data_IF_577166289862
#
_entry.id   IF_577166289862
#
_cell.length_a   1.000
_cell.length_b   1.000
_cell.length_c   1.000
_cell.angle_alpha   90.00
_cell.angle_beta   90.00
_cell.angle_gamma   90.00
#
_symmetry.space_group_name_H-M   'P 1'
#
loop_
_entity.id
_entity.type
_entity.pdbx_description
1 polymer ?
#
# COMPACT_ATOMS: atom_id res chain seq x y z
N UNK A 1 22.87 -1.03 -26.18
CA UNK A 1 24.08 -1.30 -26.38
C UNK A 1 25.05 -0.82 -27.33
N UNK A 2 26.13 -0.73 -26.61
CA UNK A 2 27.28 0.56 -26.83
C UNK A 2 28.37 0.10 -27.12
N UNK A 3 28.91 -1.00 -28.18
CA UNK A 3 29.64 -1.61 -28.19
C UNK A 3 31.28 -0.50 -29.01
N UNK A 4 32.25 -0.07 -28.05
CA UNK A 4 33.45 0.50 -28.55
C UNK A 4 34.16 -0.31 -29.14
N UNK A 5 34.70 -0.12 -30.42
CA UNK A 5 35.74 -1.12 -30.93
C UNK A 5 36.96 -0.61 -31.00
N UNK A 6 37.68 -0.63 -31.08
CA UNK A 6 39.33 0.01 -30.89
C UNK A 6 40.19 -0.82 -32.13
N UNK A 7 40.66 -0.19 -33.21
CA UNK A 7 40.96 -0.87 -34.37
C UNK A 7 42.80 -1.18 -33.81
N UNK A 8 42.48 -1.93 -33.34
CA UNK A 8 44.10 -2.47 -32.99
C UNK A 8 45.52 -2.09 -33.03
N UNK A 9 46.25 -1.92 -31.71
CA UNK A 9 47.26 -1.00 -32.20
C UNK A 9 48.45 -1.30 -32.80
N UNK A 10 49.52 -0.88 -34.22
CA UNK A 10 50.01 -0.67 -35.14
C UNK A 10 51.37 -1.00 -34.33
N UNK A 11 51.48 -2.52 -33.95
CA UNK A 11 52.98 -2.76 -33.45
C UNK A 11 53.40 -3.85 -34.98
N UNK A 12 54.57 -3.12 -34.75
CA UNK A 12 55.30 -4.18 -35.88
C UNK A 12 55.86 -6.09 -35.11
N UNK A 13 56.23 -6.88 -36.75
CA UNK A 13 56.39 -7.94 -35.59
C UNK A 13 57.62 -8.06 -34.96
N UNK A 14 57.77 -9.04 -34.19
CA UNK A 14 57.05 -9.97 -34.10
C UNK A 14 56.19 -9.99 -32.60
N UNK A 15 55.47 -9.05 -32.31
CA UNK A 15 54.09 -9.51 -31.51
C UNK A 15 52.78 -9.47 -32.03
N UNK A 16 52.79 -10.69 -32.32
CA UNK A 16 51.21 -10.81 -32.83
C UNK A 16 50.15 -10.69 -31.69
N UNK A 17 49.67 -9.30 -31.66
CA UNK A 17 48.81 -9.02 -30.61
C UNK A 17 47.52 -10.02 -30.95
N UNK A 18 47.46 -10.85 -30.11
CA UNK A 18 45.91 -11.60 -30.12
C UNK A 18 45.22 -11.12 -28.67
N UNK A 19 45.30 -9.61 -28.63
CA UNK A 19 44.34 -8.96 -27.86
C UNK A 19 42.70 -8.77 -28.53
N UNK A 20 41.61 -9.61 -27.73
CA UNK A 20 40.58 -9.39 -27.77
C UNK A 20 40.01 -8.17 -27.66
N UNK A 21 40.50 -7.00 -27.45
CA UNK A 21 39.87 -5.92 -26.52
C UNK A 21 38.95 -5.24 -26.56
N UNK A 22 38.23 -6.52 -26.10
CA UNK A 22 36.17 -6.13 -25.82
C UNK A 22 36.00 -6.02 -24.33
N UNK A 23 35.94 -4.71 -23.57
CA UNK A 23 35.20 -4.82 -22.86
C UNK A 23 33.65 -5.22 -22.36
N UNK A 24 32.78 -5.89 -21.35
CA UNK A 24 31.52 -5.39 -21.42
C UNK A 24 31.16 -5.01 -20.23
N UNK A 25 30.35 -3.85 -20.41
CA UNK A 25 30.11 -3.66 -18.95
C UNK A 25 27.93 -4.13 -19.01
N UNK A 26 27.96 -3.88 -17.49
CA UNK A 26 26.29 -4.18 -17.56
C UNK A 26 25.91 -2.60 -17.03
N UNK A 27 24.64 -2.85 -17.55
CA UNK A 27 23.76 -1.64 -17.03
C UNK A 27 22.98 -2.12 -16.65
N UNK A 28 22.31 -1.65 -15.50
CA UNK A 28 21.31 -1.90 -15.27
C UNK A 28 20.18 -0.79 -14.75
N UNK A 29 19.39 -0.48 -15.57
CA UNK A 29 18.60 0.52 -15.21
C UNK A 29 17.21 -0.17 -14.47
N UNK A 30 16.63 0.79 -13.69
CA UNK A 30 15.25 0.44 -12.58
C UNK A 30 14.86 1.45 -12.94
N UNK A 31 13.42 1.17 -13.57
CA UNK A 31 12.19 2.30 -13.54
C UNK A 31 11.34 1.68 -12.32
N UNK A 32 11.11 3.12 -11.62
CA UNK A 32 10.59 2.62 -10.60
C UNK A 32 8.69 2.80 -10.34
N UNK A 33 7.79 2.43 -10.05
CA UNK A 33 6.33 2.69 -10.30
C UNK A 33 6.27 4.13 -9.39
N UNK A 34 5.49 4.71 -9.94
CA UNK A 34 4.65 6.16 -9.63
C UNK A 34 3.59 5.60 -8.34
N UNK A 35 3.60 6.37 -6.86
CA UNK A 35 2.84 5.97 -6.07
C UNK A 35 1.16 6.20 -6.91
N UNK A 36 0.42 5.26 -6.73
CA UNK A 36 -1.06 5.39 -6.70
C UNK A 36 -1.83 4.81 -5.72
N UNK A 37 -2.89 6.08 -5.18
CA UNK A 37 -3.96 6.09 -4.46
C UNK A 37 -4.60 4.67 -3.91
N UNK A 38 -4.33 4.13 -3.08
CA UNK A 38 -5.19 3.05 -2.28
C UNK A 38 -6.86 3.04 -2.66
N UNK A 39 -7.23 1.80 -2.34
CA UNK A 39 -8.40 1.98 -2.87
C UNK A 39 -9.54 0.49 -1.60
N UNK A 40 -10.43 0.77 -1.56
CA UNK A 40 -11.32 -0.07 -0.72
C UNK A 40 -13.03 -0.08 -0.91
N UNK A 41 -13.71 -0.92 -0.48
CA UNK A 41 -14.99 -0.77 -1.04
C UNK A 41 -15.60 -0.96 0.75
N UNK A 42 -16.84 -0.09 1.28
CA UNK A 42 -17.18 -0.47 2.98
C UNK A 42 -18.37 -2.23 2.27
N UNK A 43 -18.43 -2.71 3.26
CA UNK A 43 -19.83 -3.88 2.56
C UNK A 43 -21.29 -3.46 3.43
N UNK A 44 -20.83 -2.46 4.44
CA UNK A 44 -22.13 -1.92 4.57
C UNK A 44 -21.87 -0.14 4.86
N UNK A 45 -22.43 0.46 4.38
CA UNK A 45 -22.71 1.72 4.74
C UNK A 45 -22.70 2.39 6.06
N UNK A 46 -24.16 1.76 6.75
CA UNK A 46 -24.68 1.91 7.95
C UNK A 46 -24.56 0.55 8.41
N UNK A 47 -24.41 1.12 10.27
CA UNK A 47 -24.64 0.10 10.81
C UNK A 47 -25.60 0.19 12.03
N UNK A 48 -26.25 -0.66 12.50
CA UNK A 48 -27.42 -0.88 14.03
C UNK A 48 -26.63 -1.61 15.07
N UNK A 49 -25.78 -0.55 16.19
CA UNK A 49 -24.89 -1.39 17.14
C UNK A 49 -25.88 -0.99 18.13
N UNK A 50 -26.32 -2.00 19.06
CA UNK A 50 -26.62 -1.93 20.60
C UNK A 50 -25.37 -0.99 21.38
N UNK A 51 -26.35 -0.27 21.98
CA UNK A 51 -25.47 0.33 23.17
C UNK A 51 -24.89 -0.94 24.09
N UNK A 52 -23.31 -0.66 24.79
CA UNK A 52 -22.92 -1.34 25.94
C UNK A 52 -22.45 -2.86 25.46
N UNK A 53 -22.64 -2.70 23.71
CA UNK A 53 -21.66 -3.65 22.91
C UNK A 53 -19.89 -3.79 22.44
N UNK A 54 -19.41 -4.83 22.59
CA UNK A 54 -18.92 -5.32 21.47
C UNK A 54 -18.72 -5.70 20.67
N UNK A 55 -18.35 -4.86 19.20
CA UNK A 55 -18.77 -5.82 17.53
C UNK A 55 -17.33 -5.70 17.17
N UNK A 56 -17.25 -7.20 16.74
CA UNK A 56 -16.12 -6.99 15.41
C UNK A 56 -17.22 -7.60 14.00
N UNK A 57 -16.78 -7.00 13.16
CA UNK A 57 -17.30 -6.76 11.79
C UNK A 57 -16.56 -7.39 11.05
N UNK A 58 -16.34 -8.87 10.30
CA UNK A 58 -15.25 -8.67 9.24
C UNK A 58 -15.16 -8.92 7.99
N UNK A 59 -14.37 -8.51 7.20
CA UNK A 59 -14.64 -7.89 5.75
C UNK A 59 -15.45 -6.67 5.69
N UNK A 60 -15.26 -5.89 6.65
CA UNK A 60 -15.76 -4.45 7.10
C UNK A 60 -15.85 -3.54 5.35
N UNK A 61 -14.32 -3.46 5.49
CA UNK A 61 -13.37 -2.97 4.39
C UNK A 61 -13.10 -4.40 3.52
N UNK A 62 -13.57 -4.21 2.48
CA UNK A 62 -13.16 -5.16 1.04
C UNK A 62 -13.03 -4.88 -0.32
N UNK A 63 -11.83 -5.34 -1.25
CA UNK A 63 -11.64 -5.28 -1.97
C UNK A 63 -10.21 -3.91 -2.39
N UNK A 64 -9.68 -4.18 -1.05
CA UNK A 64 -8.32 -3.26 -0.70
C UNK A 64 -7.51 -3.68 -1.49
N UNK A 65 -6.92 -2.65 -2.52
CA UNK A 65 -6.18 -2.55 -3.25
C UNK A 65 -4.57 -0.95 -3.07
N UNK A 66 -3.22 -1.65 -2.57
CA UNK A 66 -2.02 -0.99 -2.72
C UNK A 66 -2.25 0.57 -3.85
N UNK A 67 -2.64 -0.15 -4.73
CA UNK A 67 -2.45 0.60 -6.25
C UNK A 67 -2.30 -0.03 -7.29
N UNK A 68 -1.47 -0.15 -8.11
CA UNK A 68 -1.12 -0.86 -9.55
C UNK A 68 0.38 -1.45 -9.07
N UNK A 69 0.65 -2.55 -10.24
CA UNK A 69 1.76 -3.37 -10.38
C UNK A 69 2.70 -3.11 -9.55
N UNK A 70 3.41 -3.25 -8.81
CA UNK A 70 4.53 -2.47 -8.38
C UNK A 70 4.77 -2.02 -6.71
N UNK A 71 3.39 -2.07 -6.66
CA UNK A 71 3.22 -1.36 -5.20
C UNK A 71 2.92 -2.21 -4.19
N UNK A 72 3.11 -4.05 -4.39
CA UNK A 72 2.67 -4.62 -3.33
C UNK A 72 3.40 -4.43 -2.17
N UNK A 73 4.63 -4.20 -2.08
CA UNK A 73 5.48 -3.94 -1.10
C UNK A 73 4.89 -2.70 0.29
N UNK A 74 3.82 -1.72 -0.40
CA UNK A 74 3.50 -0.79 0.21
C UNK A 74 2.81 -1.21 1.69
N UNK A 75 2.80 -0.08 2.79
CA UNK A 75 2.36 -0.34 3.75
C UNK A 75 1.05 0.03 3.91
N UNK A 76 -0.02 -0.26 4.14
CA UNK A 76 -1.60 0.61 4.25
C UNK A 76 -2.27 0.48 5.44
N UNK A 77 -2.67 1.51 5.87
CA UNK A 77 -3.63 1.84 7.41
C UNK A 77 -4.38 2.69 7.15
N UNK A 78 -5.31 2.43 8.05
CA UNK A 78 -6.66 3.02 7.78
C UNK A 78 -6.76 3.96 8.86
N UNK A 79 -7.58 5.57 8.72
CA UNK A 79 -7.54 6.59 9.37
C UNK A 79 -9.13 6.96 9.83
N UNK A 80 -9.70 6.99 10.84
CA UNK A 80 -11.06 7.21 11.06
C UNK A 80 -11.34 8.47 11.61
N UNK A 81 -12.44 9.25 11.37
CA UNK A 81 -12.98 10.78 12.05
C UNK A 81 -14.26 10.88 12.30
N UNK A 82 -14.80 11.10 13.02
CA UNK A 82 -15.97 11.83 13.21
C UNK A 82 -16.10 12.83 12.61
N UNK A 83 -17.32 12.94 11.70
CA UNK A 83 -17.88 14.11 11.02
C UNK A 83 -19.06 14.91 11.37
N UNK A 84 -19.88 13.75 12.05
CA UNK A 84 -21.27 14.81 12.30
C UNK A 84 -22.16 13.57 13.69
N UNK A 85 -22.74 14.50 14.23
CA UNK A 85 -23.58 13.49 15.16
C UNK A 85 -23.06 13.57 17.01
N UNK A 86 -23.58 13.09 18.10
CA UNK A 86 -23.35 13.27 19.68
C UNK A 86 -22.10 12.42 19.52
N UNK A 87 -20.71 13.18 20.14
CA UNK A 87 -19.11 12.79 20.47
C UNK A 87 -19.68 11.61 21.23
N UNK A 88 -18.47 10.65 21.51
CA UNK A 88 -18.62 9.78 22.69
C UNK A 88 -19.38 8.57 22.84
N UNK A 89 -19.93 8.18 22.00
CA UNK A 89 -20.96 6.88 21.93
C UNK A 89 -19.53 5.70 21.51
N UNK A 90 -18.64 5.51 21.25
CA UNK A 90 -17.62 4.47 21.03
C UNK A 90 -16.77 4.79 22.30
N UNK A 91 -15.97 3.95 23.18
CA UNK A 91 -14.78 3.86 23.76
C UNK A 91 -13.82 3.38 22.63
N UNK A 92 -14.42 2.36 21.94
CA UNK A 92 -13.20 1.80 20.92
C UNK A 92 -14.10 2.12 19.39
N UNK A 93 -13.10 2.68 18.32
CA UNK A 93 -13.39 2.42 16.66
C UNK A 93 -12.74 2.67 16.08
N UNK A 94 -12.18 1.34 15.10
CA UNK A 94 -11.11 1.13 14.58
C UNK A 94 -11.27 0.40 13.43
N UNK A 95 -10.90 0.47 12.50
CA UNK A 95 -10.27 -0.31 10.99
C UNK A 95 -8.95 -0.99 10.89
N UNK A 96 -8.54 -1.80 10.98
CA UNK A 96 -7.62 -2.80 10.52
C UNK A 96 -7.30 -4.05 9.81
N UNK A 97 -6.15 -3.65 9.21
CA UNK A 97 -6.43 -5.10 7.75
C UNK A 97 -6.45 -6.57 8.88
N UNK A 98 -6.77 -7.22 7.53
CA UNK A 98 -6.78 -8.69 8.09
C UNK A 98 -5.64 -9.26 7.92
N UNK A 99 -4.48 -8.89 7.03
CA UNK A 99 -3.56 -9.20 7.13
C UNK A 99 -2.47 -7.81 6.78
N UNK A 100 -1.32 -8.22 6.69
CA UNK A 100 0.14 -6.93 6.09
C UNK A 100 -0.74 -6.65 4.66
N UNK A 101 -0.65 -7.80 4.07
CA UNK A 101 -1.04 -8.58 2.17
C UNK A 101 -2.68 -8.48 2.00
N UNK A 102 -3.16 -8.03 2.86
CA UNK A 102 -4.03 -8.56 2.80
C UNK A 102 -5.48 -7.57 1.70
N UNK A 103 -6.83 -8.08 1.46
CA UNK A 103 -7.57 -7.45 0.42
C UNK A 103 -8.69 -7.00 1.48
N UNK A 104 -8.91 -7.36 2.65
CA UNK A 104 -9.95 -6.84 3.68
C UNK A 104 -9.49 -6.52 4.94
N UNK A 105 -10.38 -5.76 5.72
CA UNK A 105 -10.18 -5.12 7.13
C UNK A 105 -11.30 -5.75 8.27
N UNK A 106 -11.13 -5.34 9.45
CA UNK A 106 -11.84 -5.42 10.28
C UNK A 106 -12.62 -4.33 10.60
N UNK A 107 -13.38 -3.93 11.39
CA UNK A 107 -13.86 -3.37 12.08
C UNK A 107 -14.30 -3.52 13.41
N UNK A 108 -13.53 -3.09 14.76
CA UNK A 108 -13.99 -3.16 15.97
C UNK A 108 -14.18 -2.29 16.39
N UNK A 109 -15.48 -2.44 17.26
CA UNK A 109 -15.87 -0.86 18.03
C UNK A 109 -16.71 -1.25 19.29
N UNK A 110 -16.69 -0.53 20.21
CA UNK A 110 -17.30 -0.53 21.12
C UNK A 110 -18.27 0.56 21.50
N UNK A 111 -19.22 0.29 21.66
CA UNK A 111 -20.49 1.23 22.03
C UNK A 111 -20.52 1.13 23.79
N UNK A 112 -20.44 2.62 24.43
CA UNK A 112 -21.05 2.96 25.52
C UNK A 112 -22.18 2.18 25.98
N UNK A 113 -22.36 2.69 27.27
CA UNK A 113 -24.07 1.72 27.82
C UNK A 113 -24.49 3.05 27.91
N UNK A 114 -25.73 3.32 27.88
CA UNK A 114 -26.48 4.79 28.11
C UNK A 114 -26.13 5.92 27.11
N UNK A 115 -25.77 5.51 26.12
CA UNK A 115 -25.31 6.40 24.90
C UNK A 115 -25.68 5.78 23.60
N UNK A 116 -26.48 6.76 23.42
CA UNK A 116 -27.23 6.80 21.68
C UNK A 116 -27.57 7.62 21.29
N UNK A 117 -27.60 7.68 19.54
CA UNK A 117 -27.49 8.19 18.46
C UNK A 117 -27.38 8.18 17.08
N UNK A 118 -27.57 8.76 16.20
CA UNK A 118 -26.16 8.41 15.23
C UNK A 118 -25.45 9.35 14.79
N UNK A 119 -24.07 8.37 14.16
CA UNK A 119 -23.20 9.67 13.62
C UNK A 119 -22.80 8.99 12.51
N UNK A 120 -21.89 10.41 11.87
CA UNK A 120 -20.92 9.87 10.58
C UNK A 120 -19.62 9.95 10.95
N UNK A 121 -19.03 8.67 10.20
CA UNK A 121 -17.66 8.84 10.43
C UNK A 121 -17.46 8.47 9.27
N UNK A 122 -16.14 9.40 8.88
CA UNK A 122 -15.03 9.08 7.71
C UNK A 122 -14.02 8.24 7.58
N UNK A 123 -14.06 7.42 7.09
CA UNK A 123 -12.89 6.24 7.17
C UNK A 123 -12.18 7.17 6.08
N UNK A 124 -10.88 6.88 5.95
CA UNK A 124 -9.55 7.31 4.69
C UNK A 124 -8.50 5.85 4.74
N UNK A 125 -8.14 5.54 3.78
CA UNK A 125 -7.01 4.52 3.58
C UNK A 125 -5.95 5.23 3.30
N UNK A 126 -4.63 4.99 4.08
CA UNK A 126 -3.81 5.79 3.40
C UNK A 126 -2.73 4.60 3.25
N UNK A 127 -1.82 5.08 2.21
CA UNK A 127 -0.14 4.37 2.10
C UNK A 127 0.94 4.52 2.61
N UNK A 128 2.26 4.56 2.60
CA UNK A 128 3.28 4.98 3.70
C UNK A 128 3.94 6.13 2.47
N UNK A 129 3.52 6.37 1.42
CA UNK A 129 3.55 7.20 0.07
C UNK A 129 3.65 8.84 0.04
N UNK A 130 1.94 8.65 0.56
CA UNK A 130 1.05 10.19 0.70
C UNK A 130 -0.38 9.85 0.40
#
# INVERSE_FOLDING_TARGET
EIALHDDGGTGTPPCQGRGSNTTVANLSIVVNPVNQNPSFLLSNATLEIPEGTVSTIHSFAYNITRGEVGEEAQRLHFTTAQVDGPLGLFRHFELYLSSPNGNTAFLRLTARPYRFGAVTMNITLNDELG
#
